data_IF_494059447987
#
_entry.id   IF_494059447987
#
_cell.length_a   1.000
_cell.length_b   1.000
_cell.length_c   1.000
_cell.angle_alpha   90.00
_cell.angle_beta   90.00
_cell.angle_gamma   90.00
#
_symmetry.space_group_name_H-M   'P 1'
#
loop_
_entity.id
_entity.type
_entity.pdbx_description
1 polymer ?
#
# COMPACT_ATOMS: atom_id res chain seq x y z
N UNK A 1 -30.09 -35.65 -62.69
CA UNK A 1 -29.72 -36.85 -62.73
C UNK A 1 -28.52 -36.89 -61.65
N UNK A 2 -28.90 -36.72 -60.13
CA UNK A 2 -28.31 -37.56 -58.94
C UNK A 2 -29.34 -38.02 -57.84
N UNK A 3 -28.85 -39.66 -58.06
CA UNK A 3 -29.39 -40.24 -57.22
C UNK A 3 -29.16 -40.36 -55.83
N UNK A 4 -29.96 -39.46 -54.88
CA UNK A 4 -30.09 -39.52 -53.24
C UNK A 4 -30.18 -40.86 -53.46
N UNK A 5 -29.22 -42.01 -52.38
CA UNK A 5 -29.32 -42.82 -51.22
C UNK A 5 -29.82 -43.16 -49.77
N UNK A 6 -30.39 -44.11 -49.19
CA UNK A 6 -31.12 -43.59 -48.08
C UNK A 6 -29.96 -44.23 -46.89
N UNK A 7 -30.32 -43.48 -45.77
CA UNK A 7 -29.47 -44.07 -44.95
C UNK A 7 -30.15 -44.76 -44.07
N UNK A 8 -29.69 -46.39 -43.37
CA UNK A 8 -30.17 -47.20 -42.44
C UNK A 8 -30.04 -46.79 -40.72
N UNK A 9 -31.07 -47.20 -40.10
CA UNK A 9 -30.80 -47.08 -38.91
C UNK A 9 -29.82 -47.89 -38.24
N UNK A 10 -28.94 -47.21 -37.13
CA UNK A 10 -28.00 -47.89 -36.28
C UNK A 10 -29.21 -48.33 -35.06
N UNK A 11 -28.88 -49.54 -34.84
CA UNK A 11 -29.74 -50.14 -33.13
C UNK A 11 -28.61 -49.50 -31.90
N UNK A 12 -29.68 -49.80 -31.05
CA UNK A 12 -29.28 -48.99 -29.59
C UNK A 12 -27.96 -50.14 -28.53
N UNK A 13 -27.51 -49.54 -28.29
CA UNK A 13 -26.35 -51.01 -27.49
C UNK A 13 -27.00 -51.77 -26.25
N UNK A 14 -26.81 -52.91 -26.31
CA UNK A 14 -26.90 -53.72 -25.15
C UNK A 14 -26.84 -53.64 -23.46
N UNK A 15 -27.52 -53.17 -23.13
CA UNK A 15 -26.68 -53.82 -21.18
C UNK A 15 -26.83 -55.22 -20.80
N UNK A 16 -25.45 -55.56 -20.66
CA UNK A 16 -25.26 -56.50 -19.77
C UNK A 16 -24.67 -56.04 -18.72
N UNK A 17 -25.20 -56.91 -17.26
CA UNK A 17 -24.93 -56.63 -16.36
C UNK A 17 -24.14 -57.80 -15.94
N UNK A 18 -23.09 -57.94 -15.70
CA UNK A 18 -21.92 -59.37 -14.54
C UNK A 18 -21.37 -58.81 -13.57
N UNK A 19 -21.96 -59.16 -12.61
CA UNK A 19 -21.22 -58.76 -11.32
C UNK A 19 -20.21 -60.14 -10.88
N UNK A 20 -18.96 -59.84 -11.01
CA UNK A 20 -17.87 -60.64 -10.49
C UNK A 20 -17.46 -59.70 -8.92
N UNK A 21 -17.63 -60.33 -7.40
CA UNK A 21 -17.28 -59.91 -6.73
C UNK A 21 -15.67 -60.21 -6.75
N UNK A 22 -14.59 -59.04 -6.86
CA UNK A 22 -12.98 -59.17 -6.80
C UNK A 22 -13.24 -57.97 -5.07
N UNK A 23 -12.54 -58.86 -4.16
CA UNK A 23 -11.87 -58.13 -2.62
C UNK A 23 -10.82 -57.86 -2.96
N UNK A 24 -10.60 -56.11 -3.37
CA UNK A 24 -9.59 -55.62 -3.03
C UNK A 24 -8.99 -55.07 -1.53
N UNK A 25 -8.02 -54.46 -1.01
CA UNK A 25 -6.95 -54.65 0.22
C UNK A 25 -8.00 -53.18 0.40
N UNK A 26 -8.72 -53.53 1.97
CA UNK A 26 -9.08 -52.08 2.50
C UNK A 26 -7.80 -51.15 2.77
N UNK A 27 -7.88 -50.28 2.08
CA UNK A 27 -7.05 -48.79 3.04
C UNK A 27 -7.97 -48.26 3.81
N UNK A 28 -7.09 -48.51 5.07
CA UNK A 28 -7.98 -47.48 5.63
C UNK A 28 -6.87 -46.17 6.08
N UNK A 29 -7.55 -45.63 5.78
CA UNK A 29 -7.17 -43.54 5.83
C UNK A 29 -6.98 -42.97 6.92
N UNK A 30 -6.03 -42.69 7.43
CA UNK A 30 -5.53 -42.20 8.75
C UNK A 30 -6.81 -41.03 9.15
N UNK A 31 -7.35 -40.69 10.32
CA UNK A 31 -7.89 -40.00 10.64
C UNK A 31 -7.07 -38.76 10.83
N UNK A 32 -7.39 -37.34 10.29
CA UNK A 32 -6.30 -36.64 10.70
C UNK A 32 -6.39 -36.06 11.87
N UNK A 33 -4.93 -35.97 12.37
CA UNK A 33 -3.89 -36.46 14.06
C UNK A 33 -4.59 -34.29 14.31
N UNK A 34 -5.20 -34.13 15.47
CA UNK A 34 -5.11 -33.00 15.23
C UNK A 34 -4.34 -31.66 15.83
N UNK A 35 -3.84 -30.65 15.15
CA UNK A 35 -3.25 -29.80 14.80
C UNK A 35 -2.65 -29.41 15.93
N UNK A 36 -1.47 -29.28 16.25
CA UNK A 36 -0.78 -28.52 17.67
C UNK A 36 -1.18 -27.51 17.89
N UNK A 37 -1.44 -27.26 19.10
CA UNK A 37 -1.73 -26.00 19.83
C UNK A 37 -0.97 -24.64 19.32
N UNK A 38 -0.77 -23.84 18.58
CA UNK A 38 -0.51 -22.74 18.29
C UNK A 38 0.62 -22.13 19.05
N UNK A 39 2.21 -22.05 18.77
CA UNK A 39 2.95 -21.61 20.01
C UNK A 39 2.59 -19.77 20.47
N UNK A 40 2.77 -20.05 21.35
CA UNK A 40 2.61 -18.88 21.94
C UNK A 40 3.47 -17.68 21.44
N UNK A 41 3.17 -16.59 21.32
CA UNK A 41 3.67 -15.47 20.41
C UNK A 41 4.72 -14.69 20.67
N UNK A 42 5.77 -14.43 19.73
CA UNK A 42 6.67 -13.93 20.58
C UNK A 42 6.20 -12.42 20.73
N UNK A 43 6.50 -11.77 22.28
CA UNK A 43 5.85 -11.04 22.35
C UNK A 43 6.62 -9.24 21.28
N UNK A 44 6.22 -8.73 20.36
CA UNK A 44 6.45 -7.92 19.89
C UNK A 44 6.92 -6.55 20.73
N UNK A 45 8.24 -6.15 20.75
CA UNK A 45 8.60 -4.78 21.35
C UNK A 45 8.57 -4.00 20.13
N UNK A 46 7.56 -2.94 20.48
CA UNK A 46 7.55 -1.83 19.23
C UNK A 46 9.29 -1.44 19.09
N UNK A 47 9.47 -0.35 17.82
CA UNK A 47 10.83 0.34 17.17
C UNK A 47 11.04 1.13 18.66
N UNK A 48 12.11 0.95 18.52
CA UNK A 48 12.77 1.82 19.72
C UNK A 48 12.29 3.31 19.40
N UNK A 49 12.09 4.45 20.41
CA UNK A 49 11.08 5.46 20.40
C UNK A 49 11.47 6.56 19.28
N UNK A 50 10.47 6.77 18.67
CA UNK A 50 10.52 7.86 17.64
C UNK A 50 10.89 9.23 17.78
N UNK A 51 12.15 9.76 17.65
CA UNK A 51 12.18 11.08 17.61
C UNK A 51 11.35 12.25 17.08
N UNK A 52 10.69 12.72 17.41
CA UNK A 52 9.75 13.68 17.06
C UNK A 52 10.55 15.01 17.04
N UNK A 53 11.17 15.70 16.24
CA UNK A 53 11.22 16.64 16.15
C UNK A 53 10.98 18.15 16.11
N UNK A 54 10.38 18.49 16.50
CA UNK A 54 9.75 20.29 16.14
C UNK A 54 10.89 20.91 15.67
N UNK A 55 10.35 21.69 14.38
CA UNK A 55 10.91 22.94 13.89
C UNK A 55 10.72 24.13 14.68
N UNK A 56 11.73 24.24 16.05
CA UNK A 56 11.64 25.42 16.20
C UNK A 56 12.78 26.64 15.31
N UNK A 57 12.13 27.69 15.10
CA UNK A 57 13.21 28.58 14.53
C UNK A 57 13.39 29.32 16.29
N UNK A 58 15.10 29.55 16.18
CA UNK A 58 15.96 29.86 17.52
C UNK A 58 15.61 31.32 17.23
N UNK A 59 14.55 32.03 18.17
CA UNK A 59 14.68 33.41 18.17
C UNK A 59 15.98 34.18 18.85
N UNK A 60 16.27 35.48 18.10
CA UNK A 60 17.10 36.16 18.80
C UNK A 60 16.53 37.05 20.25
N UNK A 61 17.25 37.39 21.23
CA UNK A 61 16.61 37.70 22.36
C UNK A 61 16.12 39.13 22.30
N UNK A 62 15.31 39.28 22.79
CA UNK A 62 15.08 40.83 23.45
C UNK A 62 13.99 40.68 24.69
N UNK A 63 14.12 41.29 25.82
CA UNK A 63 13.64 41.39 26.82
C UNK A 63 12.59 42.73 27.03
N UNK A 64 11.60 42.43 27.15
CA UNK A 64 11.22 43.68 28.70
C UNK A 64 9.77 42.96 28.52
N UNK A 65 8.97 43.63 29.62
CA UNK A 65 7.94 42.99 30.89
C UNK A 65 6.81 43.35 30.85
N UNK A 66 5.60 43.14 31.76
CA UNK A 66 4.25 43.47 32.43
C UNK A 66 2.80 42.65 31.55
N UNK A 67 2.32 42.24 32.51
CA UNK A 67 1.19 42.07 33.15
C UNK A 67 -0.21 42.45 31.71
N UNK A 68 -1.32 41.70 31.96
CA UNK A 68 -2.65 41.81 32.18
C UNK A 68 -3.41 41.19 31.21
N UNK A 69 -4.28 40.61 32.52
CA UNK A 69 -5.26 39.56 32.09
C UNK A 69 -6.41 40.39 31.12
N UNK A 70 -6.77 40.24 30.19
CA UNK A 70 -8.26 40.31 29.49
C UNK A 70 -8.57 39.11 28.85
N UNK A 71 -10.00 38.27 29.23
CA UNK A 71 -10.78 37.10 28.64
C UNK A 71 -11.58 37.72 27.25
N UNK A 72 -10.75 38.33 26.37
CA UNK A 72 -11.51 37.84 25.32
C UNK A 72 -11.78 36.69 24.56
N UNK A 73 -13.22 36.26 24.13
CA UNK A 73 -13.14 35.37 23.08
C UNK A 73 -13.19 35.45 22.19
N UNK A 74 -12.24 34.94 21.67
CA UNK A 74 -11.53 34.92 20.43
C UNK A 74 -12.25 34.35 19.35
N UNK A 75 -13.26 34.56 18.65
CA UNK A 75 -13.29 33.17 17.49
C UNK A 75 -12.19 33.43 16.93
N UNK A 76 -11.79 32.34 17.17
CA UNK A 76 -10.36 31.53 16.16
C UNK A 76 -10.80 31.30 14.97
N UNK A 77 -10.35 32.45 13.76
CA UNK A 77 -10.26 32.53 12.62
C UNK A 77 -9.82 30.99 12.39
N UNK A 78 -10.20 30.01 11.41
CA UNK A 78 -9.23 28.89 10.95
C UNK A 78 -7.70 29.30 10.73
N UNK A 79 -7.25 28.69 11.02
CA UNK A 79 -5.32 28.79 10.38
C UNK A 79 -5.17 28.68 9.21
N UNK A 80 -4.65 29.58 8.49
CA UNK A 80 -4.44 30.05 6.88
C UNK A 80 -3.39 28.64 6.87
N UNK A 81 -3.98 28.25 5.31
CA UNK A 81 -3.19 26.88 4.93
C UNK A 81 -1.83 27.32 4.96
N UNK A 82 -0.89 26.38 5.48
CA UNK A 82 0.19 26.75 5.01
C UNK A 82 1.55 25.73 4.08
N UNK A 83 1.93 26.12 3.53
CA UNK A 83 2.75 25.97 2.40
C UNK A 83 3.81 25.20 2.69
N UNK A 84 4.06 23.70 2.23
CA UNK A 84 5.50 23.29 2.85
C UNK A 84 6.05 23.19 1.26
N UNK A 85 7.22 22.96 1.33
CA UNK A 85 7.81 22.32 0.18
C UNK A 85 9.30 21.42 0.86
N UNK A 86 9.06 20.36 0.21
CA UNK A 86 10.10 19.31 0.68
C UNK A 86 11.10 19.36 -0.45
N UNK A 87 12.16 19.22 -0.37
CA UNK A 87 13.25 18.87 -1.26
C UNK A 87 14.43 17.74 -0.88
N UNK A 88 14.50 17.11 -1.60
CA UNK A 88 15.26 15.84 -1.35
C UNK A 88 16.48 16.01 -2.26
N UNK A 89 17.61 15.21 -1.78
CA UNK A 89 18.91 15.62 -2.85
C UNK A 89 19.87 14.33 -2.13
N UNK A 90 20.38 13.20 -2.87
CA UNK A 90 21.06 11.83 -2.36
C UNK A 90 22.58 11.78 -2.68
N UNK A 91 23.29 11.21 -2.36
CA UNK A 91 24.54 10.97 -2.51
C UNK A 91 25.19 9.56 -2.37
N UNK A 92 25.71 9.15 -3.54
CA UNK A 92 26.19 7.55 -3.26
C UNK A 92 26.98 7.49 -3.09
N UNK A 93 28.22 6.13 -3.18
CA UNK A 93 29.64 6.36 -2.52
C UNK A 93 30.21 7.58 -3.25
N UNK A 94 30.76 7.10 -4.13
CA UNK A 94 31.50 8.25 -5.36
C UNK A 94 31.24 9.65 -5.09
N UNK A 95 30.10 9.77 -4.97
CA UNK A 95 29.21 11.57 -5.00
C UNK A 95 29.99 12.19 -3.23
N UNK A 96 29.98 10.92 -2.43
CA UNK A 96 30.13 11.62 -1.01
C UNK A 96 31.71 11.40 -1.21
N UNK A 97 32.34 10.95 -1.80
CA UNK A 97 34.32 10.37 -2.12
C UNK A 97 34.70 12.44 -2.26
N UNK A 98 33.55 13.15 -3.25
CA UNK A 98 33.77 13.78 -3.99
C UNK A 98 33.65 15.47 -3.01
N UNK A 99 32.69 14.86 -1.65
CA UNK A 99 32.85 16.09 -0.75
C UNK A 99 30.79 15.90 -0.95
N UNK A 100 30.12 15.23 -1.76
CA UNK A 100 28.70 16.22 -1.71
C UNK A 100 28.31 15.67 -0.75
N UNK A 101 27.17 16.01 -0.38
CA UNK A 101 25.96 15.39 1.01
C UNK A 101 24.79 15.11 0.30
N UNK A 102 24.03 13.93 1.10
CA UNK A 102 22.76 14.08 1.02
C UNK A 102 22.02 14.67 1.87
N UNK A 103 20.54 15.47 1.63
CA UNK A 103 19.97 16.37 2.36
C UNK A 103 18.61 16.17 2.23
N UNK A 104 17.74 16.48 3.11
CA UNK A 104 16.48 16.86 2.95
C UNK A 104 15.98 18.44 3.72
N UNK A 105 15.28 19.22 2.49
CA UNK A 105 15.30 20.48 3.01
C UNK A 105 13.56 20.62 3.09
N UNK A 106 13.16 21.41 4.01
CA UNK A 106 11.78 21.81 4.38
C UNK A 106 12.46 23.29 4.19
N UNK A 107 10.66 23.52 2.93
CA UNK A 107 11.55 25.04 2.26
C UNK A 107 13.25 25.46 2.87
N UNK A 108 13.25 26.52 3.57
CA UNK A 108 14.83 27.15 3.47
C UNK A 108 15.66 26.47 4.89
N UNK A 109 14.99 25.11 5.37
CA UNK A 109 15.69 24.50 6.60
C UNK A 109 16.17 23.37 6.29
N UNK A 110 17.38 22.62 6.53
CA UNK A 110 18.05 21.63 6.06
C UNK A 110 17.82 20.89 7.03
N UNK A 111 17.23 19.45 7.00
CA UNK A 111 16.73 18.76 8.09
C UNK A 111 18.48 17.85 8.62
N UNK A 112 18.79 18.06 9.52
CA UNK A 112 20.13 16.98 10.39
C UNK A 112 19.97 15.65 10.04
N UNK A 113 20.41 15.21 8.86
CA UNK A 113 20.64 13.80 8.25
C UNK A 113 21.46 12.98 8.87
N UNK A 114 21.75 11.78 9.61
CA UNK A 114 23.13 11.32 10.23
C UNK A 114 24.31 11.01 8.94
N UNK A 115 25.01 12.12 8.46
CA UNK A 115 26.12 12.02 7.56
C UNK A 115 26.74 10.57 7.59
N UNK A 116 26.90 9.94 8.74
CA UNK A 116 27.54 8.38 8.55
C UNK A 116 26.94 7.26 8.79
N UNK A 117 25.51 7.57 8.81
CA UNK A 117 24.34 6.38 8.53
C UNK A 117 24.74 6.23 7.41
N UNK A 118 24.98 4.89 6.74
CA UNK A 118 24.06 4.18 5.37
C UNK A 118 23.53 3.92 5.04
N UNK A 119 22.43 4.16 3.69
CA UNK A 119 21.65 2.95 3.62
C UNK A 119 20.24 4.30 3.42
N UNK A 120 18.99 4.06 3.08
CA UNK A 120 17.86 5.01 3.04
C UNK A 120 17.65 5.32 4.34
N UNK A 121 17.99 6.80 4.06
CA UNK A 121 17.11 7.74 5.14
C UNK A 121 15.37 8.16 4.90
N UNK A 122 14.42 8.23 5.46
CA UNK A 122 13.87 8.46 5.24
C UNK A 122 13.06 9.32 6.33
N UNK A 123 12.36 10.37 5.40
CA UNK A 123 11.60 11.51 6.25
C UNK A 123 10.15 11.58 6.21
N UNK A 124 8.96 11.62 7.19
CA UNK A 124 7.45 11.05 6.73
C UNK A 124 7.36 12.42 7.55
N UNK A 125 6.67 13.35 7.12
CA UNK A 125 5.79 14.89 7.13
C UNK A 125 4.42 14.60 7.37
N UNK A 126 4.28 14.89 8.30
CA UNK A 126 2.56 14.72 9.00
C UNK A 126 1.45 15.91 8.15
N UNK A 127 1.30 15.87 7.16
CA UNK A 127 -0.08 17.03 6.73
C UNK A 127 -0.95 17.72 7.56
N UNK A 128 -1.88 16.88 8.47
CA UNK A 128 -2.51 17.47 8.88
C UNK A 128 -2.12 18.25 10.24
N UNK A 129 -1.09 17.89 10.93
CA UNK A 129 -0.51 18.86 11.50
C UNK A 129 -0.40 20.25 10.99
N UNK A 130 -1.06 21.44 12.28
CA UNK A 130 -0.46 22.66 12.15
C UNK A 130 0.30 23.66 11.67
N UNK A 131 1.87 22.79 12.10
CA UNK A 131 3.02 23.08 11.86
C UNK A 131 3.82 21.74 11.44
N UNK A 132 4.40 22.21 10.52
CA UNK A 132 5.34 20.99 9.82
C UNK A 132 6.13 19.94 11.17
N UNK A 133 5.74 18.84 11.19
CA UNK A 133 6.65 18.07 11.64
C UNK A 133 6.89 16.82 11.29
N UNK A 134 8.03 16.15 11.65
CA UNK A 134 8.56 14.75 10.95
C UNK A 134 9.00 13.67 12.01
N UNK A 135 9.08 12.73 10.86
CA UNK A 135 9.50 11.47 12.12
C UNK A 135 10.88 11.22 10.80
N UNK A 136 12.18 10.89 11.13
CA UNK A 136 13.17 10.50 10.72
C UNK A 136 13.63 9.16 10.99
N UNK A 137 13.83 8.47 10.17
CA UNK A 137 14.00 7.07 10.28
C UNK A 137 15.25 6.35 9.60
N UNK A 138 16.04 5.42 9.65
CA UNK A 138 17.28 5.26 8.78
C UNK A 138 17.62 3.61 8.66
N UNK A 139 17.71 2.96 7.56
CA UNK A 139 18.12 1.79 7.51
C UNK A 139 18.89 1.73 6.36
N UNK A 140 19.94 0.67 7.67
CA UNK A 140 21.30 0.28 6.51
C UNK A 140 20.79 -1.12 5.80
N UNK A 141 20.32 -0.43 4.38
CA UNK A 141 19.94 -1.58 3.71
C UNK A 141 21.31 -2.00 2.57
N UNK A 142 22.28 -1.76 3.36
CA UNK A 142 23.72 -2.32 2.49
C UNK A 142 24.25 -3.23 3.45
N UNK A 143 23.59 -3.16 5.08
CA UNK A 143 24.81 -4.08 5.75
C UNK A 143 23.63 -5.51 5.63
N UNK A 144 22.62 -5.68 5.69
CA UNK A 144 21.58 -6.93 5.70
C UNK A 144 20.16 -6.65 5.63
N UNK A 145 19.49 -7.66 5.09
CA UNK A 145 18.58 -7.63 4.90
C UNK A 145 17.14 -7.54 5.99
N UNK A 146 17.71 -8.02 6.86
CA UNK A 146 16.82 -7.32 7.81
C UNK A 146 16.54 -5.92 8.23
N UNK A 147 17.53 -4.87 7.63
CA UNK A 147 17.28 -3.93 7.41
C UNK A 147 16.24 -3.11 6.34
N UNK A 148 16.28 -3.87 5.28
CA UNK A 148 15.60 -3.84 3.72
C UNK A 148 13.91 -4.36 4.52
N UNK A 149 13.67 -5.58 5.35
CA UNK A 149 12.44 -5.96 6.13
C UNK A 149 11.65 -4.97 6.69
N UNK A 150 12.55 -4.22 7.75
CA UNK A 150 12.28 -3.66 8.71
C UNK A 150 11.81 -1.84 8.00
N UNK A 151 12.48 -1.49 6.54
CA UNK A 151 11.70 -0.23 5.88
C UNK A 151 11.11 -0.51 5.07
N UNK A 152 10.24 -1.97 4.38
CA UNK A 152 9.15 -2.52 4.22
C UNK A 152 8.48 -2.55 5.26
N UNK A 153 8.38 -2.85 6.20
CA UNK A 153 7.62 -2.85 6.97
C UNK A 153 7.17 -1.37 8.04
N UNK A 154 7.95 -0.38 8.03
CA UNK A 154 7.84 0.93 8.18
C UNK A 154 6.70 2.24 7.40
N UNK A 155 7.25 1.60 5.59
CA UNK A 155 6.76 2.65 4.80
C UNK A 155 4.97 1.57 4.54
N UNK A 156 4.86 0.34 5.47
CA UNK A 156 3.81 -0.65 4.86
C UNK A 156 2.77 0.63 6.28
N UNK A 157 3.33 1.17 7.03
CA UNK A 157 2.80 2.31 7.86
C UNK A 157 2.50 3.30 8.29
N UNK A 158 3.26 4.13 7.02
CA UNK A 158 2.84 5.64 6.86
C UNK A 158 1.84 5.60 6.66
N UNK A 159 1.01 6.98 7.87
CA UNK A 159 -0.23 7.54 7.43
C UNK A 159 -0.98 7.68 5.92
N UNK A 160 -1.73 7.91 5.49
CA UNK A 160 -2.02 7.87 4.11
C UNK A 160 -2.35 9.56 4.15
N UNK A 161 -2.01 10.30 4.89
CA UNK A 161 -1.86 12.05 5.30
C UNK A 161 -0.40 12.41 5.10
N UNK A 162 0.23 11.04 5.26
CA UNK A 162 1.81 11.49 4.86
C UNK A 162 2.23 11.93 3.45
N UNK A 163 3.44 12.71 3.65
CA UNK A 163 4.41 12.76 2.64
C UNK A 163 6.21 12.32 3.18
N UNK A 164 6.38 11.77 2.19
CA UNK A 164 7.95 10.89 2.67
C UNK A 164 8.83 11.58 1.68
N UNK A 165 9.97 11.24 2.41
CA UNK A 165 11.44 12.46 1.32
C UNK A 165 12.21 11.00 1.85
N UNK A 166 12.66 9.96 0.77
CA UNK A 166 13.72 9.08 1.29
C UNK A 166 14.78 9.83 0.29
N UNK A 167 16.25 9.28 0.78
CA UNK A 167 17.47 9.73 0.08
C UNK A 167 18.34 8.59 0.51
N UNK A 168 19.08 7.96 -0.63
CA UNK A 168 19.57 6.98 -0.11
C UNK A 168 21.16 7.68 0.03
N UNK A 169 22.06 7.43 1.01
CA UNK A 169 23.25 7.93 1.22
C UNK A 169 24.20 6.37 1.42
N UNK A 170 25.51 6.30 1.02
CA UNK A 170 26.72 5.92 0.33
C UNK A 170 25.98 4.13 -0.63
N UNK A 171 25.26 3.76 0.16
CA UNK A 171 24.49 2.32 -0.50
C UNK A 171 23.75 2.09 0.27
N UNK A 172 22.57 1.87 -0.53
CA UNK A 172 20.97 1.39 -0.16
C UNK A 172 20.73 0.07 -0.94
N UNK A 173 21.57 -0.48 -1.94
CA UNK A 173 20.95 -1.10 -2.94
C UNK A 173 21.54 -2.63 -2.14
N UNK A 174 22.26 -3.20 -1.79
CA UNK A 174 23.39 -3.57 -1.87
C UNK A 174 22.13 -5.26 -1.07
N UNK A 175 21.43 -4.62 -0.13
CA UNK A 175 20.70 -6.19 0.59
C UNK A 175 19.41 -5.51 0.48
N UNK A 176 18.86 -4.97 -0.44
CA UNK A 176 17.81 -4.53 -0.93
C UNK A 176 16.67 -5.10 -1.28
N UNK A 177 15.75 -6.05 -0.60
CA UNK A 177 14.57 -7.00 -0.66
C UNK A 177 13.86 -6.69 -2.23
N UNK A 178 13.44 -7.63 -2.69
CA UNK A 178 12.79 -7.61 -3.57
C UNK A 178 11.32 -6.69 -3.16
N UNK A 179 10.74 -7.17 -1.66
CA UNK A 179 9.62 -6.76 -1.20
C UNK A 179 9.66 -4.94 -0.79
N UNK A 180 10.90 -4.89 -0.18
CA UNK A 180 11.29 -3.40 -0.07
C UNK A 180 11.03 -2.55 -0.84
N UNK A 181 11.85 -3.01 -2.12
CA UNK A 181 11.84 -2.20 -3.54
C UNK A 181 10.07 -2.55 -3.66
N UNK A 182 9.47 -3.19 -3.87
CA UNK A 182 7.89 -3.37 -3.67
C UNK A 182 7.30 -1.95 -2.52
N UNK A 183 7.30 -1.64 -1.72
CA UNK A 183 7.00 -1.09 -0.89
C UNK A 183 6.77 0.65 -1.36
N UNK A 184 8.45 0.50 -1.46
CA UNK A 184 9.16 1.68 -2.52
C UNK A 184 8.29 2.33 -3.77
N UNK A 185 7.88 1.10 -4.83
CA UNK A 185 7.11 1.23 -6.00
C UNK A 185 5.46 1.15 -5.43
N UNK A 186 5.20 0.92 -4.64
CA UNK A 186 3.45 1.61 -4.30
C UNK A 186 3.69 2.58 -3.83
N UNK A 187 4.57 3.23 -3.22
CA UNK A 187 4.97 4.78 -3.04
C UNK A 187 5.05 5.63 -4.24
N UNK A 188 5.09 4.93 -5.85
CA UNK A 188 5.85 5.86 -6.70
C UNK A 188 6.80 5.79 -7.18
N UNK A 189 7.75 5.34 -6.63
CA UNK A 189 9.22 5.39 -7.01
C UNK A 189 9.37 3.71 -8.14
N UNK A 190 9.89 4.47 -9.14
CA UNK A 190 9.74 3.78 -10.89
C UNK A 190 11.08 3.74 -10.79
N UNK A 191 12.12 4.49 -10.46
CA UNK A 191 13.61 4.52 -10.82
C UNK A 191 14.15 3.20 -10.01
N UNK A 192 13.62 3.03 -8.81
CA UNK A 192 13.79 2.21 -7.53
C UNK A 192 14.58 0.76 -8.48
N UNK A 193 13.74 0.30 -9.79
CA UNK A 193 13.88 -1.02 -10.13
C UNK A 193 14.99 -0.93 -11.03
N UNK A 194 16.06 0.26 -11.63
CA UNK A 194 16.60 0.28 -12.35
C UNK A 194 18.18 1.19 -10.88
N UNK A 195 17.69 1.66 -9.99
CA UNK A 195 18.60 1.55 -9.16
C UNK A 195 20.08 1.04 -8.50
N UNK A 196 21.34 0.55 -8.85
CA UNK A 196 22.08 -0.16 -8.76
C UNK A 196 23.01 0.12 -7.60
N UNK A 197 24.07 -0.69 -7.04
CA UNK A 197 25.02 -0.54 -5.88
C UNK A 197 25.39 0.90 -6.13
N UNK A 198 25.32 1.37 -4.84
CA UNK A 198 26.26 2.86 -4.78
C UNK A 198 25.40 4.04 -5.59
N UNK A 199 24.44 4.13 -6.53
CA UNK A 199 23.71 5.06 -7.19
C UNK A 199 23.29 5.77 -5.98
N UNK A 200 23.40 7.44 -6.45
CA UNK A 200 22.71 8.45 -5.51
C UNK A 200 21.09 7.94 -5.99
N UNK A 201 20.32 8.27 -5.07
CA UNK A 201 18.62 8.07 -5.23
C UNK A 201 17.80 8.92 -4.07
N UNK A 202 17.10 9.62 -4.72
CA UNK A 202 15.83 10.51 -3.89
C UNK A 202 14.77 10.21 -4.30
N UNK A 203 13.47 10.08 -3.82
CA UNK A 203 11.99 10.14 -3.75
C UNK A 203 11.24 11.38 -2.95
N UNK A 204 10.79 12.02 -3.28
CA UNK A 204 9.65 12.23 -2.40
C UNK A 204 8.05 12.65 -2.86
N UNK A 205 7.21 11.81 -1.88
CA UNK A 205 6.25 10.74 -2.58
C UNK A 205 4.62 11.37 -1.62
N UNK A 206 4.09 11.60 -2.02
CA UNK A 206 2.68 11.69 -1.04
C UNK A 206 2.25 10.42 -1.03
N UNK A 207 1.37 9.87 0.29
CA UNK A 207 0.94 8.47 -0.08
C UNK A 207 -0.46 8.25 -0.26
N UNK A 208 -1.12 9.39 -0.32
CA UNK A 208 -1.91 9.40 -0.49
C UNK A 208 -2.07 9.21 -2.11
N UNK A 209 -1.17 9.78 -2.52
CA UNK A 209 -1.54 10.00 -4.55
C UNK A 209 -0.08 9.52 -5.03
N UNK A 210 0.39 8.61 -4.91
CA UNK A 210 1.80 7.75 -5.05
C UNK A 210 2.39 8.28 -6.39
N UNK A 211 1.33 8.01 -7.74
CA UNK A 211 1.13 9.25 -8.88
C UNK A 211 2.18 10.55 -9.22
N UNK A 212 1.91 11.07 -8.05
CA UNK A 212 2.50 12.56 -8.05
C UNK A 212 3.91 12.25 -7.06
N UNK A 213 4.66 11.26 -7.42
CA UNK A 213 5.89 10.99 -6.62
C UNK A 213 6.77 11.65 -7.66
N UNK A 214 7.94 12.42 -6.84
CA UNK A 214 9.28 12.72 -7.69
C UNK A 214 10.28 12.25 -7.38
N UNK A 215 11.26 11.59 -8.12
CA UNK A 215 12.17 10.68 -8.08
C UNK A 215 13.56 11.28 -9.12
N UNK A 216 14.76 10.89 -8.35
CA UNK A 216 16.13 10.92 -9.16
C UNK A 216 16.49 9.87 -9.21
N UNK A 217 17.79 9.55 -10.13
CA UNK A 217 18.90 9.05 -9.92
C UNK A 217 19.65 9.45 -10.29
N UNK A 218 21.36 9.13 -10.08
CA UNK A 218 22.00 9.15 -10.77
C UNK A 218 23.33 8.08 -10.65
N UNK A 219 23.92 7.53 -11.42
CA UNK A 219 24.87 6.37 -11.59
C UNK A 219 25.91 6.99 -10.87
N UNK A 220 26.32 5.63 -9.94
CA UNK A 220 27.78 5.49 -9.46
C UNK A 220 29.01 6.36 -10.18
N UNK A 221 28.88 5.93 -11.42
CA UNK A 221 29.98 6.06 -12.28
C UNK A 221 30.57 7.56 -12.78
N UNK A 222 29.43 8.35 -12.01
CA UNK A 222 29.25 10.06 -12.32
C UNK A 222 29.71 10.87 -11.43
N UNK A 223 29.53 10.07 -10.27
CA UNK A 223 30.39 10.77 -8.99
C UNK A 223 29.49 12.09 -8.41
N UNK A 224 28.60 12.00 -9.10
CA UNK A 224 27.50 13.10 -8.74
C UNK A 224 26.67 12.90 -7.79
N UNK A 225 26.20 13.96 -6.78
CA UNK A 225 24.82 13.98 -6.00
C UNK A 225 23.90 14.10 -7.09
N UNK A 226 22.50 13.01 -6.66
CA UNK A 226 21.28 13.82 -7.39
C UNK A 226 20.86 14.75 -8.18
N UNK A 227 20.59 15.06 -9.30
CA UNK A 227 19.81 16.35 -9.25
C UNK A 227 18.62 16.77 -7.89
N UNK A 228 18.31 18.01 -7.53
CA UNK A 228 17.08 17.75 -6.79
C UNK A 228 15.48 17.64 -6.77
N UNK A 229 15.09 16.76 -6.12
CA UNK A 229 13.59 16.99 -6.65
C UNK A 229 12.43 17.21 -5.73
N UNK A 230 11.28 18.10 -5.55
CA UNK A 230 10.72 18.84 -4.85
C UNK A 230 9.20 19.00 -5.02
N UNK A 231 8.54 18.58 -3.87
CA UNK A 231 7.24 18.02 -3.81
C UNK A 231 6.73 19.41 -2.68
N UNK A 232 5.84 19.93 -3.43
CA UNK A 232 4.70 21.16 -2.49
C UNK A 232 3.93 20.80 -1.88
N UNK A 233 3.38 20.95 -0.88
CA UNK A 233 1.78 20.42 -0.33
C UNK A 233 1.49 21.50 1.17
N UNK A 234 0.27 21.35 0.98
CA UNK A 234 -0.39 22.11 2.25
C UNK A 234 -0.78 21.39 3.40
N UNK A 235 0.04 22.16 4.32
CA UNK A 235 0.13 21.46 5.97
C UNK A 235 -1.68 21.99 6.68
N UNK A 236 -2.33 21.24 7.40
CA UNK A 236 -3.79 21.72 7.68
C UNK A 236 -4.90 20.89 6.68
N UNK A 237 -3.98 19.68 5.55
CA UNK A 237 -4.92 19.13 5.01
C UNK A 237 -6.08 18.90 5.53
N UNK A 238 -7.17 18.85 5.59
CA UNK A 238 -8.23 18.66 6.35
C UNK A 238 -7.96 16.63 6.61
N UNK A 239 -8.17 16.32 7.78
CA UNK A 239 -8.37 15.18 7.88
C UNK A 239 -9.37 14.53 7.11
N UNK A 240 -9.26 13.69 6.02
CA UNK A 240 -10.51 13.30 5.22
C UNK A 240 -11.44 12.02 6.03
N UNK A 241 -12.44 12.42 6.19
CA UNK A 241 -12.93 12.39 7.71
C UNK A 241 -13.31 10.72 7.53
N UNK A 242 -13.07 10.12 9.11
CA UNK A 242 -14.11 9.66 9.54
C UNK A 242 -15.70 9.78 9.13
N UNK A 243 -15.94 8.72 9.08
CA UNK A 243 -18.23 8.67 9.47
C UNK A 243 -18.34 9.97 9.10
N UNK A 244 -19.09 9.99 7.74
CA UNK A 244 -19.92 11.55 8.27
C UNK A 244 -21.41 11.09 9.05
N UNK A 245 -21.17 12.05 9.95
CA UNK A 245 -22.55 12.28 10.85
C UNK A 245 -23.59 12.05 9.92
N UNK A 246 -24.48 11.48 10.30
CA UNK A 246 -26.02 10.87 9.79
C UNK A 246 -26.76 12.43 9.47
N UNK A 247 -26.74 12.62 8.29
CA UNK A 247 -27.65 14.03 7.90
C UNK A 247 -26.90 14.63 7.22
N UNK A 248 -25.57 14.52 7.16
CA UNK A 248 -24.65 15.85 6.14
C UNK A 248 -24.79 15.63 4.53
N UNK A 249 -24.77 17.05 4.22
CA UNK A 249 -25.15 16.82 2.61
C UNK A 249 -24.45 16.36 1.90
N UNK A 250 -24.71 15.60 0.66
CA UNK A 250 -23.99 15.19 -0.31
C UNK A 250 -23.28 16.22 -0.56
N UNK A 251 -21.84 16.05 -0.59
CA UNK A 251 -20.57 16.13 -1.53
C UNK A 251 -20.92 16.91 -2.68
N UNK A 252 -21.07 17.84 -3.55
CA UNK A 252 -21.88 18.59 -4.43
C UNK A 252 -20.65 18.30 -5.62
N UNK A 253 -19.31 17.52 -5.41
CA UNK A 253 -18.38 17.57 -6.57
C UNK A 253 -19.07 15.91 -6.90
N UNK A 254 -18.45 16.18 -8.32
CA UNK A 254 -19.04 14.52 -9.11
C UNK A 254 -17.95 13.65 -8.86
N UNK A 255 -17.28 13.74 -7.90
CA UNK A 255 -15.74 12.85 -7.28
C UNK A 255 -16.23 12.14 -6.08
N UNK A 256 -16.07 11.10 -6.28
CA UNK A 256 -16.57 9.76 -4.72
C UNK A 256 -15.12 10.33 -4.13
N UNK A 257 -15.43 10.14 -3.00
CA UNK A 257 -14.63 9.57 -1.56
C UNK A 257 -14.26 8.01 -1.61
N UNK A 258 -13.50 7.45 -1.66
CA UNK A 258 -13.53 5.82 -1.31
C UNK A 258 -12.14 5.70 -0.49
N UNK A 259 -12.78 5.05 0.44
CA UNK A 259 -11.03 4.69 2.06
C UNK A 259 -11.83 3.44 2.24
N UNK A 260 -10.52 2.91 2.35
CA UNK A 260 -10.05 0.93 2.50
C UNK A 260 -8.88 1.04 3.52
N UNK A 261 -9.22 -0.17 4.34
CA UNK A 261 -8.21 -1.00 4.78
C UNK A 261 -8.82 -2.61 5.06
N UNK A 262 -7.91 -3.17 4.91
CA UNK A 262 -8.09 -4.91 5.58
C UNK A 262 -7.10 -4.86 6.64
N UNK A 263 -7.85 -6.34 7.40
CA UNK A 263 -6.85 -6.66 8.30
C UNK A 263 -6.90 -8.15 8.48
N UNK A 264 -5.80 -8.60 8.51
CA UNK A 264 -5.46 -10.19 8.18
C UNK A 264 -5.68 -10.87 9.33
N UNK A 265 -5.85 -12.31 9.41
CA UNK A 265 -6.19 -12.75 10.74
C UNK A 265 -5.22 -11.99 12.15
N UNK A 266 -4.46 -11.96 12.20
CA UNK A 266 -4.25 -11.76 13.39
C UNK A 266 -4.48 -10.71 13.79
N UNK A 267 -4.96 -9.60 12.72
CA UNK A 267 -5.19 -7.94 13.23
C UNK A 267 -6.75 -8.14 13.19
N UNK A 268 -7.82 -9.01 13.39
CA UNK A 268 -9.00 -8.92 13.55
C UNK A 268 -10.22 -9.77 12.74
N UNK A 269 -9.18 -9.75 11.49
CA UNK A 269 -9.95 -11.16 10.14
C UNK A 269 -11.23 -9.61 9.24
N UNK A 270 -10.96 -8.46 9.03
CA UNK A 270 -12.42 -7.94 8.71
C UNK A 270 -11.50 -6.75 7.70
N UNK A 271 -12.39 -6.58 7.04
CA UNK A 271 -12.37 -5.67 5.63
C UNK A 271 -12.87 -4.29 6.03
N UNK A 272 -12.53 -3.40 6.18
CA UNK A 272 -13.67 -1.68 5.99
C UNK A 272 -13.35 -0.72 5.01
N UNK A 273 -14.66 -0.39 4.33
CA UNK A 273 -14.57 0.24 2.99
C UNK A 273 -15.77 1.83 3.40
N UNK A 274 -15.67 2.92 3.01
CA UNK A 274 -15.63 3.73 3.39
C UNK A 274 -16.14 4.59 1.77
N UNK A 275 -17.23 4.19 1.63
CA UNK A 275 -17.64 5.45 0.11
C UNK A 275 -18.57 6.69 0.70
N UNK A 276 -17.79 7.88 0.06
CA UNK A 276 -18.53 8.96 0.41
C UNK A 276 -18.97 9.14 1.68
N UNK A 277 -18.42 8.61 3.01
CA UNK A 277 -18.84 8.46 4.76
C UNK A 277 -19.71 7.43 5.05
N UNK A 278 -19.95 6.59 4.07
CA UNK A 278 -21.04 5.07 4.06
C UNK A 278 -20.18 4.42 4.34
N UNK A 279 -20.10 3.81 5.47
CA UNK A 279 -18.87 2.44 6.20
C UNK A 279 -19.66 1.09 5.83
N UNK A 280 -19.12 0.21 5.65
CA UNK A 280 -19.11 -1.47 5.35
C UNK A 280 -18.47 -1.66 6.04
N UNK A 281 -18.08 -2.46 7.00
CA UNK A 281 -17.41 -3.90 7.06
C UNK A 281 -17.68 -5.15 6.08
N UNK A 282 -16.68 -6.06 6.53
CA UNK A 282 -16.36 -7.37 5.91
C UNK A 282 -15.93 -7.84 6.84
N UNK A 283 -16.77 -9.14 6.80
CA UNK A 283 -16.19 -10.47 7.98
C UNK A 283 -16.24 -11.48 7.47
N UNK A 284 -16.74 -11.76 6.60
CA UNK A 284 -16.11 -12.99 5.48
C UNK A 284 -15.01 -13.17 5.27
N UNK A 285 -14.17 -14.75 4.99
CA UNK A 285 -13.02 -14.61 4.34
C UNK A 285 -12.73 -14.29 2.66
N UNK A 286 -11.80 -14.32 2.59
CA UNK A 286 -11.06 -14.22 0.92
C UNK A 286 -11.21 -12.56 0.76
N UNK A 287 -10.95 -12.53 -0.73
CA UNK A 287 -10.49 -11.31 -1.15
C UNK A 287 -12.17 -10.81 -1.75
N UNK A 288 -12.61 -9.81 -1.06
CA UNK A 288 -13.66 -9.25 -1.70
C UNK A 288 -13.26 -7.88 -2.66
N UNK A 289 -14.00 -8.45 -3.94
CA UNK A 289 -14.03 -7.00 -5.16
C UNK A 289 -15.15 -6.56 -4.54
N UNK A 290 -15.19 -5.42 -4.85
CA UNK A 290 -16.12 -3.87 -4.76
C UNK A 290 -15.57 -3.26 -6.39
N UNK A 291 -16.56 -3.08 -7.11
CA UNK A 291 -16.38 -1.92 -8.20
C UNK A 291 -17.31 -1.16 -7.48
N UNK A 292 -16.90 0.32 -7.75
CA UNK A 292 -17.58 1.55 -7.51
C UNK A 292 -17.45 2.75 -8.50
N UNK A 293 -18.98 3.04 -9.29
CA UNK A 293 -19.38 3.38 -10.46
C UNK A 293 -19.43 4.94 -9.96
N UNK A 294 -18.85 6.17 -10.62
CA UNK A 294 -19.00 7.28 -10.39
C UNK A 294 -20.26 7.63 -10.00
N UNK A 295 -21.55 7.05 -11.27
CA UNK A 295 -23.06 7.09 -10.40
C UNK A 295 -23.02 6.39 -9.06
N UNK A 296 -23.58 7.68 -8.22
CA UNK A 296 -24.05 7.52 -6.68
C UNK A 296 -25.21 6.54 -7.09
N UNK A 297 -26.34 6.50 -7.77
CA UNK A 297 -27.73 5.44 -8.15
C UNK A 297 -27.08 4.17 -8.75
N UNK A 298 -25.92 3.76 -9.27
CA UNK A 298 -25.83 2.90 -9.96
C UNK A 298 -24.65 1.69 -8.83
N UNK A 299 -26.37 0.80 -8.61
CA UNK A 299 -25.17 -0.52 -7.98
C UNK A 299 -23.89 -0.71 -7.97
N UNK A 300 -23.53 -0.80 -6.28
CA UNK A 300 -22.13 -1.67 -6.10
C UNK A 300 -22.49 -2.55 -7.25
N UNK A 301 -21.46 -3.18 -7.70
CA UNK A 301 -20.59 -4.78 -7.78
C UNK A 301 -19.89 -4.91 -6.49
N UNK A 302 -20.46 -6.21 -5.99
CA UNK A 302 -20.13 -6.96 -4.89
C UNK A 302 -19.34 -8.25 -4.38
N UNK A 303 -18.29 -8.65 -5.02
CA UNK A 303 -17.72 -10.16 -4.68
C UNK A 303 -17.00 -10.41 -3.86
N UNK A 304 -16.90 -11.73 -3.37
CA UNK A 304 -16.51 -12.17 -2.34
C UNK A 304 -15.75 -13.69 -3.25
N UNK A 305 -14.05 -13.84 -3.15
CA UNK A 305 -13.37 -14.91 -3.29
C UNK A 305 -12.86 -15.37 -2.17
N UNK A 306 -12.86 -17.00 -1.99
CA UNK A 306 -12.38 -17.70 -0.88
C UNK A 306 -11.12 -18.07 -1.34
N UNK A 307 -9.68 -17.46 -1.53
CA UNK A 307 -8.93 -17.85 -2.12
C UNK A 307 -7.87 -18.38 -0.87
N UNK A 308 -8.93 -18.87 0.30
CA UNK A 308 -7.83 -19.81 1.08
C UNK A 308 -8.08 -21.01 0.96
N UNK A 309 -9.44 -21.41 0.71
CA UNK A 309 -9.86 -23.00 0.83
C UNK A 309 -9.69 -23.02 -0.85
N UNK A 310 -10.40 -22.69 -1.81
CA UNK A 310 -10.74 -22.94 -2.65
C UNK A 310 -10.06 -22.21 -4.33
N UNK A 311 -9.15 -23.17 -4.63
CA UNK A 311 -8.52 -22.61 -5.80
C UNK A 311 -9.20 -22.17 -6.94
N UNK A 312 -10.19 -22.79 -6.93
CA UNK A 312 -10.80 -22.33 -8.73
C UNK A 312 -11.51 -21.06 -8.20
N UNK A 313 -11.58 -20.35 -6.98
CA UNK A 313 -12.14 -18.97 -6.47
C UNK A 313 -10.84 -17.95 -7.10
N UNK A 314 -9.66 -18.25 -7.53
CA UNK A 314 -8.72 -17.67 -7.93
C UNK A 314 -9.27 -17.55 -9.42
N UNK A 315 -9.39 -18.38 -10.19
CA UNK A 315 -9.82 -18.47 -11.32
C UNK A 315 -11.41 -17.59 -12.00
N UNK A 316 -11.70 -17.63 -10.56
CA UNK A 316 -12.96 -17.10 -10.78
C UNK A 316 -12.86 -15.50 -10.58
N UNK A 317 -12.07 -14.86 -9.73
CA UNK A 317 -11.02 -13.90 -9.17
C UNK A 317 -10.59 -13.12 -10.80
N UNK A 318 -10.15 -14.08 -11.47
CA UNK A 318 -9.12 -13.45 -12.66
C UNK A 318 -10.01 -13.45 -13.59
N UNK A 319 -11.29 -14.19 -13.85
CA UNK A 319 -12.45 -13.76 -15.02
C UNK A 319 -12.90 -12.51 -14.65
N UNK A 320 -13.32 -11.86 -13.16
CA UNK A 320 -14.28 -10.62 -12.85
C UNK A 320 -12.72 -9.69 -13.04
N UNK A 321 -11.61 -9.82 -13.12
CA UNK A 321 -10.71 -8.72 -13.28
C UNK A 321 -10.27 -8.70 -14.79
N UNK A 322 -10.76 -9.62 -15.51
CA UNK A 322 -10.56 -9.56 -17.56
C UNK A 322 -11.75 -8.85 -17.48
N UNK A 323 -12.90 -8.54 -17.18
CA UNK A 323 -14.31 -8.17 -17.20
C UNK A 323 -14.41 -6.43 -16.68
N UNK A 324 -13.23 -6.56 -16.43
CA UNK A 324 -13.18 -4.75 -15.69
C UNK A 324 -13.19 -3.98 -17.33
N UNK A 325 -11.96 -4.32 -18.42
CA UNK A 325 -11.90 -3.68 -19.44
C UNK A 325 -13.29 -3.58 -20.51
N UNK A 326 -14.03 -4.27 -19.94
CA UNK A 326 -16.02 -4.65 -20.61
C UNK A 326 -16.90 -3.70 -19.81
N UNK A 327 -16.20 -2.71 -19.02
CA UNK A 327 -17.37 -1.79 -17.92
C UNK A 327 -17.51 -1.13 -18.82
N UNK A 328 -18.84 -0.70 -19.15
CA UNK A 328 -19.31 0.98 -19.51
C UNK A 328 -18.90 1.76 -19.26
N UNK A 329 -18.29 2.40 -18.10
CA UNK A 329 -17.98 2.96 -17.62
C UNK A 329 -16.80 2.81 -16.94
N UNK A 330 -15.82 3.88 -17.03
CA UNK A 330 -14.75 3.55 -16.06
C UNK A 330 -15.10 3.71 -14.38
N UNK A 331 -14.50 3.03 -13.61
CA UNK A 331 -14.74 2.74 -12.54
C UNK A 331 -13.71 2.94 -11.42
N UNK A 332 -13.75 2.64 -10.08
CA UNK A 332 -12.95 2.30 -8.99
C UNK A 332 -13.06 1.12 -9.15
N UNK A 333 -11.87 0.23 -9.13
CA UNK A 333 -12.08 -1.26 -8.47
C UNK A 333 -11.38 -1.67 -7.24
N UNK A 334 -12.21 -1.84 -5.69
CA UNK A 334 -11.32 -2.27 -4.91
C UNK A 334 -11.53 -3.30 -4.50
N UNK A 335 -9.94 -4.28 -3.80
CA UNK A 335 -10.06 -5.36 -2.96
C UNK A 335 -9.38 -5.47 -2.15
N UNK A 336 -9.66 -6.06 -1.52
CA UNK A 336 -10.12 -5.99 0.63
C UNK A 336 -9.84 -7.55 0.56
N UNK A 337 -8.33 -8.04 1.21
CA UNK A 337 -8.32 -9.04 1.86
C UNK A 337 -8.96 -9.48 3.07
N UNK A 338 -10.14 -10.41 3.74
CA UNK A 338 -10.05 -10.76 4.82
C UNK A 338 -10.03 -11.97 5.07
N UNK A 339 -9.36 -11.74 6.32
CA UNK A 339 -8.37 -12.87 7.30
C UNK A 339 -7.12 -13.88 6.75
N UNK A 340 -7.52 -15.26 4.95
CA UNK A 340 -6.37 -14.82 4.67
C UNK A 340 -6.25 -14.94 3.51
N UNK A 341 -6.15 -14.65 2.12
CA UNK A 341 -6.57 -14.70 1.07
C UNK A 341 -5.34 -15.54 0.04
N UNK A 342 -3.98 -15.68 1.13
CA UNK A 342 -3.01 -16.21 0.12
C UNK A 342 -2.96 -17.56 -0.32
N UNK A 343 -3.41 -18.63 0.43
CA UNK A 343 -3.10 -19.84 0.40
C UNK A 343 -3.53 -20.41 -0.68
N UNK A 344 -4.36 -20.14 -1.64
CA UNK A 344 -4.92 -20.53 -3.13
C UNK A 344 -5.09 -19.83 -3.73
N UNK A 345 -4.09 -18.31 -3.82
CA UNK A 345 -4.06 -17.14 -4.85
C UNK A 345 -2.89 -17.60 -5.84
N UNK A 346 -3.47 -18.23 -6.96
CA UNK A 346 -2.68 -18.44 -8.09
C UNK A 346 -2.02 -17.62 -8.88
N UNK A 347 -0.63 -17.93 -9.52
CA UNK A 347 0.09 -17.24 -10.37
C UNK A 347 -0.53 -16.77 -10.88
N UNK A 348 -1.62 -17.08 -11.54
CA UNK A 348 -2.46 -16.25 -12.44
C UNK A 348 -2.73 -15.19 -12.03
N UNK A 349 -3.80 -15.31 -10.84
CA UNK A 349 -4.56 -14.49 -10.57
C UNK A 349 -3.36 -13.25 -9.52
N UNK A 350 -2.53 -13.21 -9.48
CA UNK A 350 -0.90 -12.54 -8.70
C UNK A 350 -0.89 -11.88 -9.91
N UNK A 351 -0.67 -12.19 -10.83
CA UNK A 351 -0.24 -11.50 -12.61
C UNK A 351 -1.75 -10.66 -13.14
N UNK A 352 -2.64 -11.39 -13.02
CA UNK A 352 -4.10 -10.45 -13.61
C UNK A 352 -4.26 -9.60 -11.92
N UNK A 353 -3.99 -9.16 -10.71
CA UNK A 353 -3.30 -8.16 -10.00
C UNK A 353 -2.58 -7.21 -10.09
N UNK A 354 -1.22 -7.90 -10.55
CA UNK A 354 0.02 -7.13 -11.27
C UNK A 354 -0.50 -6.10 -12.38
N UNK A 355 -1.31 -6.57 -13.31
CA UNK A 355 -1.31 -6.17 -14.33
C UNK A 355 -2.46 -4.85 -14.58
N UNK A 356 -3.53 -5.22 -13.17
CA UNK A 356 -3.93 -4.16 -12.76
C UNK A 356 -3.16 -2.97 -11.88
N UNK A 357 -2.19 -3.12 -11.70
CA UNK A 357 -1.29 -2.26 -10.83
C UNK A 357 -0.63 -2.41 -9.81
N UNK A 358 -1.05 -3.99 -8.90
CA UNK A 358 -0.58 -4.17 -7.81
C UNK A 358 1.06 -4.29 -7.93
N UNK A 359 1.55 -3.47 -6.86
CA UNK A 359 2.92 -3.81 -6.55
C UNK A 359 3.46 -4.65 -5.47
N UNK A 360 2.31 -5.38 -4.64
CA UNK A 360 2.34 -5.44 -3.24
C UNK A 360 1.85 -6.92 -3.29
N UNK A 361 1.32 -7.93 -4.19
CA UNK A 361 0.45 -8.42 -4.19
C UNK A 361 1.28 -10.02 -4.31
N UNK A 362 2.47 -10.24 -4.98
CA UNK A 362 3.61 -11.16 -5.40
C UNK A 362 4.03 -10.84 -2.99
N UNK A 363 3.95 -10.41 -2.43
CA UNK A 363 4.62 -10.53 -0.91
C UNK A 363 3.38 -10.62 -0.41
N UNK A 364 2.38 -10.83 -0.77
CA UNK A 364 1.11 -11.20 0.51
C UNK A 364 1.78 -13.09 0.83
N UNK A 365 1.51 -12.85 2.23
CA UNK A 365 2.06 -14.05 2.80
C UNK A 365 0.69 -14.45 3.52
N UNK A 366 0.63 -15.79 4.38
CA UNK A 366 -0.07 -16.14 4.91
C UNK A 366 -0.99 -15.30 6.01
N UNK A 367 -2.41 -14.85 6.05
CA UNK A 367 -3.41 -14.38 7.28
C UNK A 367 -2.54 -12.59 7.34
N UNK A 368 -1.98 -12.07 6.28
CA UNK A 368 -1.48 -10.97 5.84
C UNK A 368 -2.88 -9.62 5.24
N UNK A 369 -3.21 -8.74 6.02
CA UNK A 369 -3.42 -7.79 5.53
C UNK A 369 -3.08 -7.22 4.22
N UNK A 370 -4.07 -7.25 3.25
CA UNK A 370 -3.97 -6.43 2.16
C UNK A 370 -4.96 -5.32 1.34
N UNK A 371 -5.21 -4.89 0.79
CA UNK A 371 -5.99 -3.60 0.20
C UNK A 371 -5.27 -3.05 -0.61
N UNK A 372 -5.86 -2.69 -2.01
CA UNK A 372 -5.80 -2.15 -2.94
C UNK A 372 -6.72 -1.48 -3.98
N UNK A 373 -6.54 0.22 -3.97
CA UNK A 373 -7.32 0.31 -5.08
C UNK A 373 -7.14 0.71 -6.79
N UNK A 374 -7.91 0.51 -7.63
CA UNK A 374 -7.08 0.72 -9.15
C UNK A 374 -8.19 1.25 -9.93
N UNK A 375 -7.99 2.09 -10.98
CA UNK A 375 -9.65 2.78 -11.41
C UNK A 375 -9.12 1.70 -13.29
N UNK A 376 -10.29 1.70 -13.27
CA UNK A 376 -10.36 0.71 -14.43
C UNK A 376 -10.03 1.38 -16.07
N UNK A 377 -9.73 2.84 -16.21
CA UNK A 377 -9.73 3.85 -17.00
C UNK A 377 -8.28 4.27 -17.33
N UNK A 378 -7.46 4.19 -15.92
CA UNK A 378 -6.52 5.04 -15.55
C UNK A 378 -4.81 4.00 -15.78
N UNK A 379 -4.84 2.36 -16.07
CA UNK A 379 -4.12 1.86 -16.40
C UNK A 379 -2.70 1.63 -15.46
N UNK A 380 -3.10 1.94 -14.13
CA UNK A 380 -1.77 2.10 -12.98
C UNK A 380 -1.93 3.11 -12.12
N UNK A 381 -2.99 3.91 -12.27
CA UNK A 381 -3.30 4.77 -10.84
C UNK A 381 -4.33 3.36 -10.06
N UNK A 382 -2.95 3.02 -9.14
CA UNK A 382 -3.16 2.49 -8.05
C UNK A 382 -2.57 2.64 -7.06
N UNK A 383 -3.67 2.41 -5.34
CA UNK A 383 -3.08 2.94 -3.97
C UNK A 383 -3.43 1.60 -3.34
N UNK A 384 -1.93 1.29 -2.92
CA UNK A 384 -1.91 -0.64 -1.99
C UNK A 384 -1.50 -0.04 -0.78
N UNK A 385 -2.21 -0.68 0.28
CA UNK A 385 -1.24 -1.44 1.34
C UNK A 385 -1.27 -2.63 1.53
N UNK A 386 -0.60 -3.15 2.37
CA UNK A 386 0.23 -4.28 3.01
C UNK A 386 0.18 -4.56 4.71
N UNK A 387 0.26 -5.20 5.00
CA UNK A 387 0.55 -5.44 6.63
C UNK A 387 0.86 -6.79 6.81
N UNK A 388 1.73 -7.47 7.52
CA UNK A 388 2.25 -8.66 7.65
C UNK A 388 1.57 -9.39 8.79
N UNK A 389 0.78 -10.35 8.82
CA UNK A 389 0.42 -10.70 10.12
C UNK A 389 0.60 -11.04 11.55
N UNK A 390 2.54 -11.04 11.37
CA UNK A 390 3.22 -10.83 12.46
C UNK A 390 3.41 -9.25 13.39
N UNK A 391 2.73 -8.63 12.76
CA UNK A 391 2.67 -7.55 13.26
C UNK A 391 1.25 -7.33 13.92
N UNK A 392 0.41 -7.88 13.89
CA UNK A 392 -0.80 -7.66 14.53
C UNK A 392 -1.46 -6.70 13.73
N UNK A 393 -0.98 -5.90 12.93
CA UNK A 393 -1.64 -4.72 12.80
C UNK A 393 -2.86 -4.54 11.68
N UNK A 394 -3.93 -3.60 11.29
CA UNK A 394 -4.27 -3.73 9.79
C UNK A 394 -3.65 -2.84 9.12
N UNK A 395 -3.74 -2.90 7.60
CA UNK A 395 -3.37 -2.17 6.93
C UNK A 395 -3.19 -0.80 7.26
N UNK A 396 -2.44 0.42 7.19
CA UNK A 396 -2.84 1.47 6.48
C UNK A 396 -4.27 1.97 6.16
N UNK A 397 -5.13 3.00 6.01
CA UNK A 397 -6.07 3.45 5.16
C UNK A 397 -5.47 3.65 4.01
N UNK A 398 -6.00 3.18 2.91
CA UNK A 398 -5.83 4.23 1.46
C UNK A 398 -7.19 4.72 0.93
N UNK A 399 -6.40 5.53 0.34
CA UNK A 399 -8.04 6.50 -0.56
C UNK A 399 -7.65 6.72 -1.62
N UNK A 400 -9.15 7.02 -2.17
CA UNK A 400 -9.17 7.00 -3.65
C UNK A 400 -10.33 8.27 -4.18
N UNK A 401 -10.01 9.70 -4.55
CA UNK A 401 -10.49 10.53 -5.49
C UNK A 401 -10.81 9.34 -6.86
N UNK A 402 -12.24 9.53 -6.62
CA UNK A 402 -12.87 9.02 -8.13
C UNK A 402 -13.77 9.51 -9.09
#
# INVERSE_FOLDING_TARGET
>A
MVQSSPFAPVPPPATSASTSASTGPTITIPMPVPEPAAPAMPVYTPPPPTVTVPLTKKPVAVKSSSSSSSTSTSTVSPPEPMTVTVTARSAGFPALQEGYAASVNVNDHTLSLSATARGFHVVVFDTTAAKPRYELATFDTHADTKHSDRLADFLAHVPVTGVVAIVAVDDAIQALTPRAKAHLAALGARLIRVTEVRDAYALVAPVRTPRDAVEARTPAIEAAPTVPVALTFTLNAAPVPYLRAAGSPAPTRSTRLIQARAAGFTAGAFGEVVVDGIAKTYTQRGVHMIVIYQDRNARRVEQCFDTHLHPDESDRLVNHLEQLDLLPYPSAVLLVGVDDISRCLTERARKALARIGSNLVDYIGFQDGFVMMARSDAGGATVEAHSRAVLGVPTRWIEMEY
#
